data_IF_760810269820
#
_entry.id   IF_760810269820
#
_cell.length_a   1.000
_cell.length_b   1.000
_cell.length_c   1.000
_cell.angle_alpha   90.00
_cell.angle_beta   90.00
_cell.angle_gamma   90.00
#
_symmetry.space_group_name_H-M   'P 1'
#
loop_
_entity.id
_entity.type
_entity.pdbx_description
1 polymer ?
#
# COMPACT_ATOMS: atom_id res chain seq x y z
N UNK A 1 26.17 18.98 -0.57
CA UNK A 1 26.38 17.78 -0.33
C UNK A 1 26.08 17.51 1.04
N UNK A 2 25.43 17.06 1.18
CA UNK A 2 24.74 16.85 2.51
C UNK A 2 24.86 15.29 2.74
N UNK A 3 25.60 14.14 2.83
CA UNK A 3 25.37 13.11 3.39
C UNK A 3 24.44 12.04 4.19
N UNK A 4 23.50 11.98 3.58
CA UNK A 4 22.17 11.72 4.79
C UNK A 4 22.46 10.19 4.77
N UNK A 5 23.07 10.35 6.15
CA UNK A 5 23.81 8.82 6.61
C UNK A 5 22.17 8.01 7.12
N UNK A 6 22.27 7.03 6.66
CA UNK A 6 21.38 5.59 7.23
C UNK A 6 19.78 5.39 6.19
N UNK A 7 20.02 6.39 4.80
CA UNK A 7 18.35 6.20 4.14
C UNK A 7 19.23 5.32 2.87
N UNK A 8 18.34 4.16 2.83
CA UNK A 8 18.67 3.26 1.41
C UNK A 8 18.46 3.90 0.27
N UNK A 9 19.11 3.76 -0.27
CA UNK A 9 19.91 4.89 -1.63
C UNK A 9 18.84 4.70 -2.84
N UNK A 10 17.99 2.90 -2.65
CA UNK A 10 18.02 2.86 -3.96
C UNK A 10 16.41 3.01 -3.49
N UNK A 11 15.63 2.98 -4.83
CA UNK A 11 14.22 3.12 -4.64
C UNK A 11 13.32 1.75 -4.38
N UNK A 12 12.39 1.98 -3.53
CA UNK A 12 11.23 0.74 -3.19
C UNK A 12 10.94 0.27 -4.50
N UNK A 13 11.20 -1.32 -4.80
CA UNK A 13 10.39 -1.93 -6.13
C UNK A 13 9.15 -2.30 -6.06
N UNK A 14 8.26 -1.63 -7.26
CA UNK A 14 7.38 -1.59 -7.47
C UNK A 14 6.77 -2.54 -7.63
N UNK A 15 6.54 -3.61 -6.58
CA UNK A 15 6.07 -4.86 -6.77
C UNK A 15 4.13 -5.09 -7.47
N UNK A 16 3.38 -4.63 -6.91
CA UNK A 16 2.45 -4.35 -7.78
C UNK A 16 2.70 -4.79 -9.56
N UNK A 17 3.41 -3.84 -9.99
CA UNK A 17 3.82 -3.43 -11.10
C UNK A 17 4.33 -4.30 -11.88
N UNK A 18 5.42 -4.95 -11.04
CA UNK A 18 5.98 -6.19 -11.66
C UNK A 18 5.05 -7.39 -11.90
N UNK A 19 4.24 -7.24 -10.54
CA UNK A 19 3.23 -8.48 -10.65
C UNK A 19 2.20 -8.49 -11.87
N UNK A 20 2.12 -7.04 -12.25
CA UNK A 20 1.19 -6.42 -13.78
C UNK A 20 1.70 -7.13 -14.94
N UNK A 21 2.88 -7.19 -14.90
CA UNK A 21 4.32 -7.71 -16.22
C UNK A 21 3.62 -9.22 -16.59
N UNK A 22 3.48 -10.03 -15.43
CA UNK A 22 2.74 -11.48 -15.07
C UNK A 22 1.80 -11.29 -15.65
N UNK A 23 1.06 -10.81 -16.17
CA UNK A 23 -0.13 -11.10 -16.40
C UNK A 23 -1.40 -11.53 -15.65
N UNK A 24 -0.78 -11.42 -14.46
CA UNK A 24 -2.10 -11.71 -13.34
C UNK A 24 -3.58 -11.54 -13.51
N UNK A 25 -4.10 -12.27 -13.32
CA UNK A 25 -5.97 -11.81 -13.63
C UNK A 25 -6.61 -10.89 -12.54
N UNK A 26 -5.96 -10.81 -11.83
CA UNK A 26 -6.54 -9.67 -10.70
C UNK A 26 -5.13 -9.38 -9.37
N UNK A 27 -4.88 -8.27 -9.39
CA UNK A 27 -4.11 -7.45 -8.35
C UNK A 27 -4.44 -6.54 -7.82
N UNK A 28 -4.10 -6.36 -6.12
CA UNK A 28 -4.80 -4.88 -5.93
C UNK A 28 -3.90 -4.45 -4.77
N UNK A 29 -3.62 -3.67 -4.12
CA UNK A 29 -3.70 -2.64 -3.08
C UNK A 29 -4.42 -2.28 -1.92
N UNK A 30 -3.74 -3.01 -1.09
CA UNK A 30 -5.10 -2.13 0.19
C UNK A 30 -3.88 -1.87 1.60
N UNK A 31 -5.27 -1.26 2.33
CA UNK A 31 -4.41 -1.22 3.64
C UNK A 31 -5.50 -1.40 4.89
N UNK A 32 -4.84 -1.71 5.96
CA UNK A 32 -6.15 -1.92 7.23
C UNK A 32 -7.14 -0.35 7.38
N UNK A 33 -6.66 0.67 7.16
CA UNK A 33 -7.42 1.67 6.67
C UNK A 33 -8.44 1.96 6.44
N UNK A 34 -9.08 1.07 5.82
CA UNK A 34 -9.97 1.09 4.42
C UNK A 34 -10.44 -0.63 4.40
N UNK A 35 -10.95 -0.84 5.41
CA UNK A 35 -11.62 -2.34 5.34
C UNK A 35 -12.59 -2.60 4.72
N UNK A 36 -13.78 -1.74 4.04
CA UNK A 36 -14.54 -2.25 3.33
C UNK A 36 -13.76 -2.08 1.83
N UNK A 37 -12.76 -1.38 1.66
CA UNK A 37 -12.05 -1.68 0.11
C UNK A 37 -11.15 -2.72 0.34
N UNK A 38 -10.97 -3.15 1.18
CA UNK A 38 -10.04 -4.44 1.62
C UNK A 38 -11.31 -5.32 1.54
N UNK A 39 -12.00 -5.54 1.92
CA UNK A 39 -13.20 -6.88 2.27
C UNK A 39 -14.11 -6.92 0.49
N UNK A 40 -14.12 -5.80 -0.09
CA UNK A 40 -14.32 -6.35 -1.66
C UNK A 40 -13.34 -6.48 -2.58
N UNK A 41 -12.54 -6.35 -2.10
CA UNK A 41 -10.66 -6.74 -2.96
C UNK A 41 -10.62 -8.53 -2.88
N UNK A 42 -10.73 -8.75 -1.20
CA UNK A 42 -10.70 -9.89 -0.95
C UNK A 42 -11.44 -10.89 -1.34
N UNK A 43 -12.94 -10.17 -1.63
CA UNK A 43 -14.17 -11.07 -2.29
C UNK A 43 -13.67 -11.29 -3.96
N UNK A 44 -13.01 -10.34 -4.89
CA UNK A 44 -12.87 -10.73 -5.63
C UNK A 44 -12.12 -11.30 -5.88
N UNK A 45 -10.64 -11.20 -5.31
CA UNK A 45 -9.38 -12.18 -5.27
C UNK A 45 -9.95 -13.35 -4.97
N UNK A 46 -10.59 -14.08 -4.23
CA UNK A 46 -11.27 -15.07 -3.92
C UNK A 46 -11.95 -15.68 -5.04
N UNK A 47 -13.04 -14.90 -5.72
CA UNK A 47 -13.78 -15.26 -7.02
C UNK A 47 -12.85 -15.64 -8.31
N UNK A 48 -11.90 -14.46 -8.69
CA UNK A 48 -10.64 -15.51 -9.77
C UNK A 48 -10.12 -16.74 -9.36
N UNK A 49 -9.79 -17.43 -8.06
CA UNK A 49 -9.19 -18.21 -7.71
C UNK A 49 -10.79 -19.35 -7.81
N UNK A 50 -11.65 -18.86 -7.28
CA UNK A 50 -12.90 -19.83 -7.50
C UNK A 50 -13.47 -20.33 -8.76
N UNK A 51 -13.11 -19.65 -9.64
CA UNK A 51 -13.33 -19.32 -11.27
C UNK A 51 -12.31 -20.31 -12.03
N UNK A 52 -11.17 -19.93 -11.58
CA UNK A 52 -9.84 -21.15 -11.90
C UNK A 52 -9.65 -20.04 -13.02
N UNK A 53 -9.59 -19.27 -12.74
CA UNK A 53 -9.25 -17.92 -13.66
C UNK A 53 -7.67 -17.57 -13.62
N UNK A 54 -6.82 -17.76 -12.49
CA UNK A 54 -5.37 -17.70 -11.97
C UNK A 54 -5.12 -17.14 -10.85
N UNK A 55 -3.63 -16.79 -10.54
CA UNK A 55 -3.58 -16.17 -9.04
C UNK A 55 -4.02 -15.15 -9.11
N UNK A 56 -4.06 -14.38 -8.01
CA UNK A 56 -4.71 -13.14 -7.60
C UNK A 56 -3.96 -12.76 -6.55
N UNK A 57 -3.27 -11.74 -6.57
CA UNK A 57 -2.09 -10.90 -5.77
C UNK A 57 -2.40 -9.90 -5.00
N UNK A 58 -3.03 -9.58 -3.73
CA UNK A 58 -3.17 -8.58 -2.85
C UNK A 58 -1.72 -8.32 -2.00
N UNK A 59 -1.50 -7.12 -2.27
CA UNK A 59 -0.44 -6.36 -1.43
C UNK A 59 -0.68 -5.21 -0.42
N UNK A 60 -0.88 -5.46 1.14
CA UNK A 60 -0.90 -4.79 1.93
C UNK A 60 -0.08 -4.09 2.34
N UNK A 61 -0.23 -2.46 2.80
CA UNK A 61 0.43 -1.95 4.13
C UNK A 61 0.01 -2.20 5.41
N UNK A 62 0.68 -2.69 5.97
CA UNK A 62 1.36 -3.55 7.41
C UNK A 62 2.25 -2.44 7.89
N UNK A 63 1.68 -1.18 8.96
CA UNK A 63 2.66 -0.56 9.82
C UNK A 63 2.55 -1.27 10.68
N UNK A 64 4.50 -1.37 11.49
CA UNK A 64 4.67 -2.35 12.35
C UNK A 64 5.59 -1.35 13.01
N UNK A 65 5.04 -1.29 14.84
CA UNK A 65 5.54 -0.62 15.53
C UNK A 65 6.85 -0.47 15.88
N UNK A 66 7.35 -1.65 15.83
CA UNK A 66 8.60 -2.52 16.03
C UNK A 66 9.77 -1.87 15.07
N UNK A 67 9.09 -1.98 13.89
CA UNK A 67 10.39 -1.69 12.89
C UNK A 67 10.06 -0.39 12.30
N UNK A 68 9.03 0.71 12.71
CA UNK A 68 9.00 1.96 12.16
C UNK A 68 8.93 2.38 13.09
N UNK A 69 9.18 2.29 14.75
CA UNK A 69 9.29 3.10 15.60
C UNK A 69 8.32 3.98 15.88
N UNK A 70 6.75 3.56 16.03
CA UNK A 70 5.55 4.40 16.38
C UNK A 70 4.98 3.90 17.57
N UNK A 71 3.97 4.14 18.63
CA UNK A 71 3.24 4.22 19.31
C UNK A 71 2.32 2.65 18.88
N UNK A 72 2.25 1.77 19.32
CA UNK A 72 1.08 -0.05 19.20
C UNK A 72 -0.22 0.28 19.02
N UNK A 73 -0.48 2.02 19.73
CA UNK A 73 -2.17 2.42 19.14
C UNK A 73 -2.61 3.06 18.30
N UNK A 74 -0.95 3.24 17.55
CA UNK A 74 -1.45 4.46 16.16
C UNK A 74 -1.15 3.41 14.74
N UNK A 75 -1.19 2.56 14.63
CA UNK A 75 -1.08 1.35 13.60
C UNK A 75 -1.94 1.53 12.57
N UNK A 76 -3.55 2.07 12.43
CA UNK A 76 -4.59 2.08 12.00
C UNK A 76 -3.90 3.74 10.88
N UNK A 77 -3.59 4.69 12.35
CA UNK A 77 -3.67 6.01 11.75
C UNK A 77 -2.20 6.28 11.26
N UNK A 78 -0.93 5.42 11.15
CA UNK A 78 0.08 5.37 10.39
C UNK A 78 -0.40 4.86 8.94
N UNK A 79 -1.63 3.83 8.96
CA UNK A 79 -1.69 2.98 7.87
C UNK A 79 -3.19 4.05 7.06
N UNK A 80 -3.24 4.96 8.11
CA UNK A 80 -4.40 6.17 7.13
C UNK A 80 -3.68 7.29 6.13
N UNK A 81 -2.58 7.48 6.91
CA UNK A 81 -2.17 8.49 6.39
C UNK A 81 -0.83 8.13 5.12
N UNK A 82 -0.57 6.91 5.76
CA UNK A 82 0.24 6.58 3.98
C UNK A 82 -0.89 6.63 3.11
N UNK A 83 -2.44 6.30 2.90
CA UNK A 83 -3.10 6.53 1.74
C UNK A 83 -2.87 8.17 1.87
N UNK A 84 -3.41 8.26 2.97
CA UNK A 84 -3.74 10.22 2.57
C UNK A 84 -2.84 10.82 1.92
N UNK A 85 -1.97 10.75 2.14
CA UNK A 85 -0.57 11.45 1.58
C UNK A 85 -0.18 11.01 0.24
N UNK A 86 -0.81 9.79 -0.58
CA UNK A 86 -0.36 8.95 -1.63
C UNK A 86 0.75 8.35 -1.71
N UNK A 87 1.25 8.18 -0.47
CA UNK A 87 2.58 6.77 -0.43
C UNK A 87 2.30 5.78 -0.46
N UNK A 88 1.14 5.47 -0.15
CA UNK A 88 0.55 3.78 -0.57
C UNK A 88 -0.78 4.48 -1.60
N UNK A 89 -0.91 3.65 -2.56
CA UNK A 89 -2.39 4.39 -3.36
C UNK A 89 -3.06 3.00 -3.55
N UNK A 90 -4.13 3.10 -3.18
CA UNK A 90 -5.03 1.93 -3.28
C UNK A 90 -6.08 1.80 -4.91
N UNK A 91 -5.28 1.11 -4.94
CA UNK A 91 -5.98 0.84 -6.61
C UNK A 91 -6.05 -1.15 -6.83
N UNK A 92 -6.54 -1.45 -7.96
CA UNK A 92 -7.28 -2.99 -8.77
C UNK A 92 -6.63 -2.96 -9.81
N UNK A 93 -5.47 -3.84 -10.14
CA UNK A 93 -5.58 -4.31 -12.28
C UNK A 93 -6.70 -5.61 -12.02
N UNK A 94 -7.64 -5.66 -12.93
CA UNK A 94 -8.69 -6.75 -12.86
C UNK A 94 -8.66 -7.04 -14.74
N UNK A 95 -7.93 -8.40 -15.02
CA UNK A 95 -7.26 -8.47 -16.55
C UNK A 95 -7.06 -6.95 -17.29
N UNK A 96 -5.58 -7.29 -16.71
CA UNK A 96 -5.18 -5.89 -17.11
C UNK A 96 -5.19 -4.38 -17.29
N UNK A 97 -6.85 -3.79 -16.81
CA UNK A 97 -7.11 -2.87 -16.50
C UNK A 97 -7.25 -2.08 -14.99
N UNK A 98 -6.53 -1.26 -14.99
CA UNK A 98 -6.38 -0.62 -13.45
C UNK A 98 -7.47 0.38 -12.93
N UNK A 99 -7.96 0.32 -11.79
CA UNK A 99 -8.76 1.18 -11.26
C UNK A 99 -8.01 1.85 -10.34
N UNK A 100 -7.89 3.08 -9.80
CA UNK A 100 -7.99 3.64 -8.49
C UNK A 100 -9.18 3.49 -7.63
N UNK A 101 -9.51 2.27 -6.53
CA UNK A 101 -10.49 2.34 -5.68
C UNK A 101 -10.55 3.41 -4.49
N UNK A 102 -9.46 4.11 -4.41
CA UNK A 102 -9.84 5.51 -3.00
C UNK A 102 -9.31 6.31 -3.88
N UNK A 103 -9.41 7.68 -4.05
CA UNK A 103 -9.05 8.88 -4.62
C UNK A 103 -9.75 10.11 -3.47
N UNK A 104 -8.39 10.44 -2.56
CA UNK A 104 -8.47 11.93 -1.56
C UNK A 104 -8.99 12.42 -2.13
N UNK A 105 -10.14 13.57 -1.85
CA UNK A 105 -10.05 15.06 -2.82
C UNK A 105 -8.92 15.74 -2.29
N UNK A 106 -8.11 15.58 -1.27
CA UNK A 106 -6.78 16.39 -1.33
C UNK A 106 -5.83 15.24 -0.74
N UNK A 107 -4.76 15.66 -0.83
CA UNK A 107 -3.20 14.82 -0.46
C UNK A 107 -2.80 15.17 0.31
N UNK A 108 -2.64 14.86 1.70
CA UNK A 108 -1.86 15.44 2.74
C UNK A 108 -0.57 15.55 2.72
N UNK A 109 0.23 16.45 3.06
CA UNK A 109 1.91 16.92 3.01
C UNK A 109 2.55 15.41 3.43
N UNK A 110 3.34 14.98 2.78
CA UNK A 110 3.94 13.70 2.70
C UNK A 110 5.37 13.53 4.43
N UNK A 111 4.89 14.96 4.74
CA UNK A 111 5.65 14.94 6.23
C UNK A 111 4.64 14.72 7.37
N UNK A 112 3.73 14.79 7.33
CA UNK A 112 3.06 14.16 8.72
C UNK A 112 3.33 12.49 8.07
N UNK A 113 3.08 11.74 7.19
CA UNK A 113 2.79 10.52 7.52
C UNK A 113 4.60 9.87 7.45
N UNK A 114 5.59 10.82 7.56
CA UNK A 114 7.13 10.66 7.21
C UNK A 114 7.60 10.86 9.22
N UNK A 115 6.90 11.92 9.66
CA UNK A 115 6.92 12.84 10.87
C UNK A 115 7.06 11.59 12.15
N UNK A 116 5.65 10.74 12.13
CA UNK A 116 4.95 9.90 13.08
C UNK A 116 5.95 8.79 13.20
N UNK A 117 7.13 8.84 12.50
CA UNK A 117 7.40 7.46 12.35
C UNK A 117 9.10 7.54 12.68
N UNK A 118 9.89 6.75 13.63
CA UNK A 118 10.85 6.85 14.32
C UNK A 118 12.22 6.26 12.75
N UNK A 119 11.66 5.74 11.90
CA UNK A 119 12.85 5.44 10.77
C UNK A 119 13.39 6.12 9.84
N UNK A 120 12.71 7.79 9.87
CA UNK A 120 12.72 8.79 9.38
C UNK A 120 13.25 9.72 9.66
N UNK A 121 14.06 9.54 11.19
CA UNK A 121 14.54 10.50 12.25
C UNK A 121 15.91 11.51 11.54
N UNK A 122 16.33 10.93 11.10
CA UNK A 122 18.11 11.29 10.72
C UNK A 122 17.86 12.53 9.59
#
# INVERSE_FOLDING_TARGET
>A
MEEFGGVKGERRKDIPLIMSMHRIPYIATSALSHINDLKCKIGKAKETVVKQKGLAYLHFIQPCPTGWFFETSKSIEVSRLAVLTGVWPLFEIEDGRLRITFKPAKLNPVKEYLSIQGRYRH
#
